data_IF_429263919334
#
_entry.id   IF_429263919334
#
_cell.length_a   1.000
_cell.length_b   1.000
_cell.length_c   1.000
_cell.angle_alpha   90.00
_cell.angle_beta   90.00
_cell.angle_gamma   90.00
#
_symmetry.space_group_name_H-M   'P 1'
#
loop_
_entity.id
_entity.type
_entity.pdbx_description
1 polymer ?
#
# COMPACT_ATOMS: atom_id res chain seq x y z
N UNK A 1 11.58 -15.65 -1.39
CA UNK A 1 10.88 -14.76 -0.42
C UNK A 1 10.67 -14.76 0.32
N UNK A 2 10.27 -15.23 1.79
CA UNK A 2 9.88 -15.76 2.67
C UNK A 2 8.44 -14.78 2.88
N UNK A 3 7.39 -15.45 2.46
CA UNK A 3 6.02 -15.12 2.51
C UNK A 3 5.40 -15.08 3.85
N UNK A 4 6.23 -14.82 5.06
CA UNK A 4 5.26 -15.03 6.57
C UNK A 4 6.34 -13.82 6.84
N UNK A 5 6.55 -12.75 6.60
CA UNK A 5 7.25 -11.65 6.83
C UNK A 5 6.47 -10.31 7.75
N UNK A 6 4.99 -10.68 6.65
CA UNK A 6 3.67 -9.49 7.29
C UNK A 6 2.76 -10.53 7.16
N UNK A 7 2.77 -10.61 8.46
CA UNK A 7 2.41 -11.16 9.75
C UNK A 7 1.94 -10.44 11.04
N UNK A 8 1.10 -10.32 12.25
CA UNK A 8 0.88 -9.82 13.54
C UNK A 8 0.10 -8.49 13.20
N UNK A 9 0.31 -7.52 13.79
CA UNK A 9 -0.03 -6.20 14.00
C UNK A 9 0.78 -5.52 12.64
N UNK A 10 0.16 -4.66 11.87
CA UNK A 10 0.69 -3.73 10.43
C UNK A 10 -0.09 -2.41 10.76
N UNK A 11 0.94 -1.25 10.92
CA UNK A 11 0.63 0.18 11.08
C UNK A 11 0.62 0.99 10.22
N UNK A 12 -0.53 1.30 9.69
CA UNK A 12 -0.18 2.36 8.43
C UNK A 12 -0.09 3.62 9.45
N UNK A 13 1.37 4.01 8.91
CA UNK A 13 1.98 5.53 9.80
C UNK A 13 1.30 6.39 8.98
N UNK A 14 1.28 7.60 10.06
CA UNK A 14 0.76 8.79 9.82
C UNK A 14 2.01 9.91 9.17
N UNK A 15 1.41 10.80 8.26
CA UNK A 15 2.80 11.59 7.84
C UNK A 15 2.25 13.09 8.94
N UNK A 16 3.14 13.08 9.85
CA UNK A 16 2.94 14.35 10.47
C UNK A 16 3.39 15.71 9.94
N UNK A 17 2.29 16.69 9.84
CA UNK A 17 2.91 18.02 9.36
C UNK A 17 3.21 19.20 10.49
N UNK A 18 4.51 20.43 10.08
CA UNK A 18 4.57 21.36 10.91
C UNK A 18 4.55 22.76 9.89
N UNK A 19 3.96 23.50 10.27
CA UNK A 19 4.11 25.01 9.70
C UNK A 19 3.63 24.56 7.68
N UNK A 20 2.98 23.55 7.63
CA UNK A 20 2.91 23.47 6.25
C UNK A 20 3.82 22.28 5.37
N UNK A 21 4.82 21.65 6.08
CA UNK A 21 5.69 20.45 5.84
C UNK A 21 5.82 19.51 6.31
N UNK A 22 6.24 18.26 5.92
CA UNK A 22 6.82 17.63 6.60
C UNK A 22 6.93 17.59 7.69
N UNK A 23 6.80 17.47 9.25
CA UNK A 23 7.65 17.23 10.33
C UNK A 23 8.62 15.97 10.45
N UNK A 24 9.86 16.00 10.47
CA UNK A 24 10.47 14.80 10.32
C UNK A 24 10.74 14.08 11.64
N UNK A 25 10.93 14.63 12.79
CA UNK A 25 11.13 14.84 13.86
C UNK A 25 10.15 13.77 14.37
N UNK A 26 8.65 15.01 14.59
CA UNK A 26 7.72 13.90 14.68
C UNK A 26 7.74 12.32 14.05
N UNK A 27 8.18 12.52 12.53
CA UNK A 27 7.86 10.68 11.95
C UNK A 27 8.65 9.72 12.72
N UNK A 28 9.59 10.44 13.17
CA UNK A 28 10.78 9.67 13.67
C UNK A 28 10.01 9.25 15.00
N UNK A 29 9.28 10.03 15.76
CA UNK A 29 8.58 9.92 16.95
C UNK A 29 7.86 8.89 17.21
N UNK A 30 7.18 9.01 15.76
CA UNK A 30 5.98 8.02 15.47
C UNK A 30 6.37 6.25 15.07
N UNK A 31 7.17 6.47 13.90
CA UNK A 31 8.06 4.85 14.08
C UNK A 31 8.47 4.44 15.25
N UNK A 32 9.18 5.25 16.01
CA UNK A 32 10.30 4.66 17.32
C UNK A 32 8.80 4.18 18.08
N UNK A 33 7.56 4.96 18.50
CA UNK A 33 6.73 4.33 19.16
C UNK A 33 6.31 3.45 18.55
N UNK A 34 5.64 3.14 17.48
CA UNK A 34 5.59 1.99 16.52
C UNK A 34 6.20 0.67 16.94
N UNK A 35 7.54 0.81 16.85
CA UNK A 35 8.37 0.06 16.56
C UNK A 35 8.54 -0.56 18.31
N UNK A 36 8.64 0.33 19.10
CA UNK A 36 8.79 -0.02 20.85
C UNK A 36 7.18 -0.86 21.51
N UNK A 37 6.65 -0.31 20.57
CA UNK A 37 4.92 -1.08 20.85
C UNK A 37 5.10 -2.63 20.22
N UNK A 38 6.04 -3.08 20.19
CA UNK A 38 5.69 -4.27 19.44
C UNK A 38 4.87 -5.19 18.15
N UNK A 39 4.94 -3.81 17.51
CA UNK A 39 4.38 -3.71 16.06
C UNK A 39 5.13 -5.17 15.30
N UNK A 40 4.39 -5.48 14.19
CA UNK A 40 5.45 -6.80 13.30
C UNK A 40 6.02 -6.27 11.63
N UNK A 41 4.93 -5.09 11.54
CA UNK A 41 5.04 -4.28 10.33
C UNK A 41 4.89 -2.96 10.14
N UNK A 42 5.44 -2.11 9.40
CA UNK A 42 5.25 -0.53 8.95
C UNK A 42 4.71 -0.27 7.37
N UNK A 43 3.62 0.32 7.51
CA UNK A 43 3.00 0.69 5.85
C UNK A 43 3.33 2.23 5.72
N UNK A 44 3.98 2.71 5.05
CA UNK A 44 4.46 3.96 4.64
C UNK A 44 3.66 4.62 3.39
N UNK A 45 3.16 5.65 3.55
CA UNK A 45 2.16 6.19 2.53
C UNK A 45 1.06 5.48 1.76
N UNK A 46 0.27 5.06 3.22
CA UNK A 46 -0.81 4.79 2.93
C UNK A 46 -1.90 5.98 2.90
N UNK A 47 -3.47 5.54 2.54
CA UNK A 47 -3.86 6.89 3.00
C UNK A 47 -4.06 7.38 4.08
N UNK A 48 -3.98 6.72 5.08
CA UNK A 48 -3.39 7.52 6.64
C UNK A 48 -2.52 8.28 6.52
N UNK A 49 -1.49 8.07 5.56
CA UNK A 49 -0.06 8.64 5.44
C UNK A 49 0.01 9.62 4.74
N UNK A 50 -1.48 10.19 4.26
CA UNK A 50 -1.94 11.19 3.55
C UNK A 50 -1.18 11.73 2.15
N UNK A 51 -0.47 10.30 1.38
CA UNK A 51 0.38 10.48 0.14
C UNK A 51 -0.28 11.36 -0.98
N UNK A 52 -1.88 11.15 -0.98
CA UNK A 52 -2.23 12.27 -2.27
C UNK A 52 -2.41 13.78 -1.72
N UNK A 53 -1.64 13.90 -0.68
CA UNK A 53 -1.94 15.59 -0.20
C UNK A 53 -0.13 15.97 -0.17
N UNK A 54 0.56 14.83 -0.47
CA UNK A 54 2.12 15.06 -0.79
C UNK A 54 1.92 15.12 -2.63
N UNK A 55 3.45 15.96 -2.53
CA UNK A 55 4.08 15.95 -3.96
C UNK A 55 5.14 14.99 -4.32
N UNK A 56 5.49 14.80 -5.09
CA UNK A 56 6.65 13.55 -5.63
C UNK A 56 7.52 13.64 -4.37
N UNK A 57 8.36 14.44 -4.51
CA UNK A 57 9.50 14.96 -3.94
C UNK A 57 9.29 14.33 -2.22
N UNK A 58 8.09 14.86 -1.82
CA UNK A 58 7.45 14.63 -0.87
C UNK A 58 7.54 13.37 -0.45
N UNK A 59 6.60 13.30 -0.91
CA UNK A 59 6.46 11.09 -1.01
C UNK A 59 8.33 10.61 -0.63
N UNK A 60 8.54 10.96 -1.98
CA UNK A 60 10.09 9.96 -1.81
C UNK A 60 10.75 10.50 -0.72
N UNK A 61 10.99 11.72 0.02
CA UNK A 61 11.68 11.51 0.93
C UNK A 61 11.37 11.63 2.13
N UNK A 62 9.82 11.13 2.71
CA UNK A 62 8.99 10.52 3.60
C UNK A 62 9.17 9.06 3.34
N UNK A 63 9.46 8.48 2.35
CA UNK A 63 9.47 7.00 2.38
C UNK A 63 11.41 6.62 2.73
N UNK A 64 12.33 7.75 1.95
CA UNK A 64 13.48 7.25 2.58
C UNK A 64 13.98 7.36 3.82
N UNK A 65 13.14 8.64 5.16
CA UNK A 65 13.46 8.79 6.36
C UNK A 65 12.92 7.38 6.98
N UNK A 66 11.56 6.84 6.71
CA UNK A 66 11.15 5.72 6.58
C UNK A 66 12.06 4.34 7.19
N UNK A 67 12.66 4.62 5.68
CA UNK A 67 13.78 3.65 5.43
C UNK A 67 15.00 3.55 6.20
N UNK A 68 15.57 5.00 6.70
CA UNK A 68 16.29 5.07 7.13
C UNK A 68 16.17 4.99 8.94
N UNK A 69 14.71 5.61 9.45
CA UNK A 69 14.64 5.15 10.48
C UNK A 69 14.28 3.71 11.21
N UNK A 70 13.53 2.93 10.03
CA UNK A 70 13.11 1.66 10.71
C UNK A 70 14.54 1.17 10.44
N UNK A 71 15.58 1.04 9.89
CA UNK A 71 17.03 0.70 9.53
C UNK A 71 17.13 -1.04 9.61
N UNK A 72 16.14 -1.52 8.96
CA UNK A 72 15.35 -2.69 8.46
C UNK A 72 15.26 -3.56 9.49
N UNK A 73 14.75 -3.40 10.90
CA UNK A 73 14.17 -3.69 11.96
C UNK A 73 12.87 -4.41 11.74
N UNK A 74 11.96 -4.03 11.25
CA UNK A 74 10.69 -4.47 10.60
C UNK A 74 10.51 -4.12 9.44
N UNK A 75 9.58 -5.34 8.81
CA UNK A 75 9.23 -5.34 6.96
C UNK A 75 8.67 -3.82 6.98
N UNK A 76 8.89 -3.46 5.85
CA UNK A 76 8.08 -2.18 5.26
C UNK A 76 7.51 -2.28 3.71
N UNK A 77 6.03 -1.71 3.60
CA UNK A 77 5.23 -1.89 2.67
C UNK A 77 5.02 -0.39 2.03
N UNK A 78 5.00 0.06 1.15
CA UNK A 78 5.05 1.22 0.43
C UNK A 78 3.56 1.18 0.10
N UNK A 79 2.52 1.93 0.66
CA UNK A 79 0.95 2.31 0.34
C UNK A 79 0.59 3.25 -0.68
N UNK A 80 1.60 3.89 -1.18
CA UNK A 80 0.96 5.19 -2.29
C UNK A 80 0.64 4.78 -4.14
N UNK A 81 0.50 3.44 -4.37
CA UNK A 81 0.17 2.89 -5.28
C UNK A 81 -1.43 3.17 -5.88
N UNK A 82 -1.74 3.89 -6.15
CA UNK A 82 -3.33 4.10 -6.51
C UNK A 82 -3.63 4.93 -7.66
N UNK A 83 -4.08 4.27 -8.92
CA UNK A 83 -4.12 5.58 -10.03
C UNK A 83 -5.34 4.95 -10.54
N UNK A 84 -6.26 6.16 -11.02
CA UNK A 84 -7.32 5.19 -12.31
C UNK A 84 -6.89 5.11 -13.72
N UNK A 85 -5.43 5.40 -14.00
CA UNK A 85 -4.82 5.39 -14.74
C UNK A 85 -4.28 4.29 -14.36
N UNK A 86 -4.61 3.14 -15.19
CA UNK A 86 -3.56 2.02 -15.11
C UNK A 86 -2.22 2.17 -16.19
N UNK A 87 -2.54 2.78 -17.14
CA UNK A 87 -0.78 2.77 -17.75
C UNK A 87 0.09 3.70 -17.11
N UNK A 88 -0.75 4.82 -16.60
CA UNK A 88 0.70 5.53 -15.79
C UNK A 88 0.36 5.35 -14.51
N UNK A 89 0.01 4.26 -13.89
CA UNK A 89 0.44 3.02 -12.75
C UNK A 89 1.86 2.34 -12.45
N UNK A 90 1.38 1.76 -13.70
CA UNK A 90 2.04 0.78 -14.63
C UNK A 90 3.66 1.44 -14.76
N UNK A 91 4.14 2.62 -15.46
CA UNK A 91 5.14 3.60 -15.75
C UNK A 91 5.42 3.50 -14.14
N UNK A 92 4.65 4.17 -13.34
CA UNK A 92 5.05 4.74 -12.26
C UNK A 92 5.60 3.45 -11.40
N UNK A 93 5.09 2.18 -11.46
CA UNK A 93 5.67 1.08 -10.79
C UNK A 93 6.90 0.74 -11.26
N UNK A 94 7.26 0.66 -12.49
CA UNK A 94 8.53 0.46 -13.09
C UNK A 94 9.47 1.40 -13.51
N UNK A 95 9.31 2.53 -12.82
CA UNK A 95 10.37 3.47 -12.78
C UNK A 95 10.78 3.74 -11.04
N UNK A 96 10.10 3.42 -9.99
CA UNK A 96 9.62 3.32 -8.87
C UNK A 96 11.56 2.74 -8.08
N UNK A 97 11.63 3.25 -7.15
CA UNK A 97 13.26 2.53 -6.49
C UNK A 97 12.74 1.69 -4.89
N UNK A 98 12.05 0.67 -5.21
CA UNK A 98 12.14 -0.43 -4.02
C UNK A 98 12.46 -0.49 -3.52
N UNK A 99 13.99 -0.67 -3.36
CA UNK A 99 15.11 -0.75 -2.16
C UNK A 99 14.55 -0.11 -0.95
N UNK A 100 14.46 -1.15 0.10
CA UNK A 100 14.09 -1.30 1.03
C UNK A 100 12.78 -1.57 1.82
N UNK A 101 12.13 -1.88 0.97
CA UNK A 101 10.11 -2.37 0.70
C UNK A 101 10.39 -3.69 0.76
N UNK A 102 9.38 -4.56 1.48
CA UNK A 102 9.18 -6.00 1.54
C UNK A 102 8.05 -6.59 0.59
N UNK A 103 7.11 -5.47 0.26
CA UNK A 103 5.73 -5.57 -0.20
C UNK A 103 5.26 -4.22 -0.92
N UNK A 104 4.59 -3.72 -1.76
CA UNK A 104 3.73 -2.77 -2.21
C UNK A 104 1.98 -2.91 -2.11
N UNK A 105 1.56 -1.63 -1.93
CA UNK A 105 -0.07 -1.38 -1.47
C UNK A 105 -0.38 -0.91 -2.26
N UNK A 106 -1.80 -1.46 -3.19
CA UNK A 106 -2.05 -1.06 -4.57
C UNK A 106 -3.80 -1.47 -4.26
N UNK A 107 -4.61 -0.05 -4.08
CA UNK A 107 -6.27 0.14 -4.45
C UNK A 107 -6.46 0.26 -6.01
N UNK A 108 -7.70 -0.07 -6.13
CA UNK A 108 -8.11 -0.77 -7.39
C UNK A 108 -8.12 1.57 -7.96
N UNK A 109 -8.90 1.11 -9.27
CA UNK A 109 -8.99 2.25 -9.50
C UNK A 109 -10.48 3.26 -8.64
N UNK A 110 -9.65 4.55 -8.15
CA UNK A 110 -11.02 5.56 -7.91
C UNK A 110 -11.66 6.20 -8.78
N UNK A 111 -12.74 6.65 -8.81
CA UNK A 111 -13.55 8.09 -9.09
C UNK A 111 -14.43 6.90 -10.64
N UNK A 112 -13.63 6.41 -11.57
CA UNK A 112 -14.31 5.70 -12.74
C UNK A 112 -14.94 4.32 -12.67
N UNK A 113 -15.14 3.94 -11.52
CA UNK A 113 -16.06 2.98 -11.01
C UNK A 113 -15.72 1.57 -11.93
N UNK A 114 -14.62 0.81 -12.38
CA UNK A 114 -14.22 -0.19 -13.14
C UNK A 114 -15.28 -1.34 -12.60
N UNK A 115 -15.48 -2.22 -14.12
CA UNK A 115 -16.28 -3.50 -13.56
C UNK A 115 -15.48 -4.20 -12.98
N UNK A 116 -15.76 -5.33 -12.39
CA UNK A 116 -14.86 -6.34 -11.96
C UNK A 116 -13.69 -7.06 -12.49
N UNK A 117 -14.30 -7.62 -14.08
CA UNK A 117 -13.41 -7.58 -15.26
C UNK A 117 -12.05 -6.51 -15.70
N UNK A 118 -12.57 -4.70 -15.10
CA UNK A 118 -11.68 -3.78 -15.49
C UNK A 118 -10.96 -4.01 -14.27
N UNK A 119 -11.04 -4.16 -12.97
CA UNK A 119 -10.42 -4.15 -12.02
C UNK A 119 -9.30 -5.30 -11.86
N UNK A 120 -9.91 -6.79 -12.61
CA UNK A 120 -9.09 -7.81 -12.33
C UNK A 120 -7.70 -7.25 -13.70
N UNK A 121 -7.95 -7.01 -14.63
CA UNK A 121 -7.28 -6.63 -16.06
C UNK A 121 -6.59 -5.26 -15.30
N UNK A 122 -6.62 -4.55 -14.31
CA UNK A 122 -5.96 -3.59 -13.70
C UNK A 122 -4.76 -3.76 -12.95
N UNK A 123 -5.42 -4.69 -12.16
CA UNK A 123 -4.38 -5.75 -11.00
C UNK A 123 -3.10 -6.57 -11.84
N UNK A 124 -3.80 -7.48 -12.47
CA UNK A 124 -3.01 -8.49 -13.84
C UNK A 124 -1.67 -7.39 -14.20
N UNK A 125 -2.37 -6.03 -14.82
CA UNK A 125 -1.33 -5.23 -15.10
C UNK A 125 0.03 -4.89 -14.21
N UNK A 126 -0.85 -4.43 -13.28
CA UNK A 126 0.36 -3.98 -12.16
C UNK A 126 1.32 -5.28 -11.26
N UNK A 127 0.81 -6.56 -11.50
CA UNK A 127 1.57 -7.78 -11.22
C UNK A 127 2.16 -7.99 -12.31
N UNK A 128 2.49 -7.43 -13.86
CA UNK A 128 3.56 -7.52 -14.57
C UNK A 128 4.85 -6.63 -14.65
N UNK A 129 4.12 -5.83 -13.47
CA UNK A 129 5.62 -4.61 -13.62
C UNK A 129 5.99 -4.88 -12.30
N UNK A 130 5.14 -5.22 -11.47
CA UNK A 130 5.83 -5.15 -9.81
C UNK A 130 7.01 -5.94 -9.68
N UNK A 131 8.24 -5.72 -8.94
CA UNK A 131 9.10 -6.21 -8.79
C UNK A 131 9.17 -6.62 -7.00
N UNK A 132 7.60 -6.19 -6.57
CA UNK A 132 8.15 -6.52 -4.76
C UNK A 132 6.29 -7.71 -4.70
N UNK A 133 5.85 -8.30 -4.09
CA UNK A 133 4.49 -8.89 -3.97
C UNK A 133 3.41 -7.38 -3.72
N UNK A 134 2.06 -7.94 -3.91
CA UNK A 134 1.20 -7.00 -4.16
C UNK A 134 0.21 -7.00 -3.11
N UNK A 135 0.48 -5.96 -2.05
CA UNK A 135 -1.34 -6.26 -1.00
C UNK A 135 -2.37 -5.57 -1.73
N UNK A 136 -3.20 -6.17 -2.38
CA UNK A 136 -4.98 -5.38 -2.74
C UNK A 136 -5.14 -4.77 -1.48
N UNK A 137 -5.66 -3.70 -1.61
CA UNK A 137 -6.34 -2.79 -1.10
C UNK A 137 -8.11 -2.68 -1.53
N UNK A 138 -8.77 -3.24 -0.89
CA UNK A 138 -10.04 -2.91 -1.12
C UNK A 138 -10.30 -1.99 -0.16
N UNK A 139 -10.93 -0.63 -0.67
CA UNK A 139 -11.75 0.63 0.13
C UNK A 139 -12.73 1.40 -0.48
N UNK A 140 -13.89 0.54 -0.94
CA UNK A 140 -14.66 1.25 -1.33
C UNK A 140 -15.20 2.77 -1.07
N UNK A 141 -15.24 2.99 0.34
CA UNK A 141 -15.74 4.36 1.00
C UNK A 141 -14.37 5.39 0.51
N UNK A 142 -13.42 4.91 -0.45
CA UNK A 142 -12.68 6.18 -1.42
C UNK A 142 -12.56 6.07 -2.54
N UNK A 143 -12.35 4.71 -3.13
CA UNK A 143 -12.56 4.23 -4.55
C UNK A 143 -13.77 4.59 -5.25
N UNK A 144 -15.28 4.40 -4.24
CA UNK A 144 -16.63 4.31 -4.74
C UNK A 144 -16.52 2.75 -5.67
N UNK A 145 -15.81 2.18 -5.76
CA UNK A 145 -16.15 0.51 -6.35
C UNK A 145 -15.35 -0.69 -5.30
N UNK A 146 -16.23 -1.44 -5.47
CA UNK A 146 -16.04 -2.55 -4.41
C UNK A 146 -14.85 -3.82 -5.00
N UNK A 147 -13.94 -4.42 -4.48
CA UNK A 147 -13.35 -5.75 -5.13
C UNK A 147 -13.91 -6.66 -4.39
N UNK A 148 -14.92 -7.14 -5.34
CA UNK A 148 -15.46 -8.83 -4.60
C UNK A 148 -14.66 -9.31 -4.32
N UNK A 149 -15.18 -10.63 -3.24
CA UNK A 149 -13.97 -11.80 -3.18
C UNK A 149 -13.95 -12.94 -3.87
N UNK A 150 -15.08 -13.07 -5.22
CA UNK A 150 -14.73 -13.36 -6.15
C UNK A 150 -13.59 -13.06 -7.06
N UNK A 151 -13.55 -11.43 -7.13
CA UNK A 151 -12.52 -11.12 -7.87
C UNK A 151 -11.51 -11.17 -7.25
N UNK A 152 -10.95 -10.94 -6.04
CA UNK A 152 -9.85 -11.13 -5.07
C UNK A 152 -9.23 -12.80 -5.17
N UNK A 153 -10.26 -13.54 -5.14
CA UNK A 153 -10.02 -14.80 -5.37
C UNK A 153 -9.18 -14.99 -6.76
N UNK A 154 -9.95 -15.30 -7.69
CA UNK A 154 -9.32 -14.86 -8.65
C UNK A 154 -8.01 -14.58 -9.31
N UNK A 155 -7.82 -13.38 -8.38
CA UNK A 155 -6.27 -12.62 -8.74
C UNK A 155 -5.07 -13.52 -7.93
N UNK A 156 -5.85 -14.00 -6.41
CA UNK A 156 -5.01 -15.05 -6.17
C UNK A 156 -4.52 -15.71 -6.75
N UNK A 157 -5.47 -16.90 -7.60
CA UNK A 157 -5.25 -17.68 -8.22
C UNK A 157 -4.65 -17.46 -9.81
N UNK A 158 -4.24 -16.33 -10.59
CA UNK A 158 -4.09 -15.91 -11.45
C UNK A 158 -2.39 -15.41 -11.15
N UNK A 159 -2.05 -15.06 -10.09
CA UNK A 159 -0.54 -14.67 -10.14
C UNK A 159 0.00 -14.85 -8.70
N UNK A 160 1.08 -15.44 -7.76
CA UNK A 160 1.50 -15.37 -7.07
C UNK A 160 2.13 -14.02 -6.28
N UNK A 161 2.29 -13.19 -7.36
CA UNK A 161 2.87 -11.85 -6.56
C UNK A 161 1.20 -11.20 -5.44
N UNK A 162 0.30 -11.42 -5.89
CA UNK A 162 -0.92 -11.11 -5.19
C UNK A 162 -0.56 -11.74 -3.36
N UNK A 163 -0.19 -11.05 -2.55
CA UNK A 163 0.40 -11.43 -1.46
C UNK A 163 -0.95 -11.47 0.22
N UNK A 164 -1.62 -10.45 -0.45
CA UNK A 164 -2.55 -10.38 0.82
C UNK A 164 -3.31 -8.98 0.49
N UNK A 165 -4.74 -9.70 0.96
CA UNK A 165 -5.72 -8.18 0.49
C UNK A 165 -5.74 -7.57 2.31
N UNK A 166 -5.98 -5.88 1.90
CA UNK A 166 -6.28 -5.32 2.89
C UNK A 166 -7.56 -4.89 3.03
N UNK A 167 -8.69 -5.12 3.20
CA UNK A 167 -10.12 -5.31 3.60
C UNK A 167 -10.50 -4.08 4.23
N UNK A 168 -10.58 -3.00 3.81
CA UNK A 168 -11.44 -1.84 4.44
C UNK A 168 -12.82 -1.28 4.09
N UNK A 169 -13.84 -2.57 3.37
CA UNK A 169 -15.32 -1.86 2.94
C UNK A 169 -16.11 -1.72 4.41
N UNK A 170 -15.49 -2.46 5.12
CA UNK A 170 -16.33 -2.67 6.79
C UNK A 170 -17.11 -3.84 6.80
N UNK A 171 -17.49 -4.72 5.45
CA UNK A 171 -18.62 -5.62 5.57
C UNK A 171 -17.52 -6.85 5.56
N UNK A 172 -18.17 -7.15 6.99
CA UNK A 172 -17.55 -8.41 7.98
C UNK A 172 -18.09 -9.84 7.17
N UNK A 173 -18.90 -9.92 6.08
CA UNK A 173 -19.77 -10.79 5.49
C UNK A 173 -18.62 -11.25 4.20
N UNK A 174 -18.33 -10.52 3.58
CA UNK A 174 -17.35 -10.25 2.67
C UNK A 174 -16.15 -10.70 2.81
N UNK A 175 -15.49 -9.73 4.34
CA UNK A 175 -14.57 -10.47 4.41
C UNK A 175 -14.07 -12.03 5.09
N UNK A 176 -15.07 -12.08 5.38
CA UNK A 176 -15.22 -13.96 5.52
C UNK A 176 -15.75 -14.96 4.19
N UNK A 177 -15.60 -14.43 3.30
CA UNK A 177 -15.78 -15.33 1.53
C UNK A 177 -14.21 -15.54 1.46
#
# INVERSE_FOLDING_TARGET
MNRFRLRGTGVALVTPFKNGKVDFDALENVIEHCIRGGVEFLVSLGTTGEAITLNPKECREVLDFTIKINAGRLPLVVGFFGDNDTARLTEKIAHFDFTGFDALMSSSPSYNKPSQEGIFQHYMKVAEVSPLPIIIYNVPSRTASNVTAATILRLAHASEKFLAVKEAAGDMVQAMQ
#
